data_IF_397391808680
#
_entry.id   IF_397391808680
#
_cell.length_a   1.000
_cell.length_b   1.000
_cell.length_c   1.000
_cell.angle_alpha   90.00
_cell.angle_beta   90.00
_cell.angle_gamma   90.00
#
_symmetry.space_group_name_H-M   'P 1'
#
loop_
_entity.id
_entity.type
_entity.pdbx_description
1 polymer ?
#
# COMPACT_ATOMS: atom_id res chain seq x y z
N UNK A 1 36.44 33.04 -17.20
CA UNK A 1 35.74 32.82 -15.97
C UNK A 1 35.34 31.14 -16.28
N UNK A 2 35.30 30.07 -16.03
CA UNK A 2 35.21 28.72 -15.73
C UNK A 2 33.43 28.57 -15.06
N UNK A 3 32.54 28.34 -15.43
CA UNK A 3 31.37 28.35 -14.42
C UNK A 3 31.70 26.86 -14.85
N UNK A 4 32.28 26.02 -13.32
CA UNK A 4 31.89 24.67 -13.61
C UNK A 4 30.25 24.62 -13.01
N UNK A 5 29.07 24.24 -13.79
CA UNK A 5 28.37 23.30 -13.27
C UNK A 5 29.28 21.90 -12.98
N UNK A 6 28.96 21.86 -11.76
CA UNK A 6 28.96 20.86 -10.73
C UNK A 6 27.48 19.99 -11.34
N UNK A 7 28.28 18.52 -11.89
CA UNK A 7 26.86 17.90 -12.31
C UNK A 7 26.15 17.16 -11.14
N UNK A 8 25.29 16.82 -11.11
CA UNK A 8 24.63 15.82 -10.29
C UNK A 8 25.77 14.72 -9.15
N UNK A 9 25.73 14.96 -7.94
CA UNK A 9 26.53 14.20 -7.71
C UNK A 9 26.14 12.91 -7.41
N UNK A 10 27.24 11.75 -8.34
CA UNK A 10 26.49 10.39 -8.16
C UNK A 10 25.70 10.08 -7.23
N UNK A 11 25.01 9.29 -7.47
CA UNK A 11 24.05 8.27 -6.11
C UNK A 11 24.61 7.48 -4.92
N UNK A 12 26.09 7.47 -5.68
CA UNK A 12 26.86 6.90 -4.36
C UNK A 12 27.27 8.15 -3.23
N UNK A 13 27.83 9.40 -3.71
CA UNK A 13 28.01 10.46 -3.08
C UNK A 13 27.03 10.83 -2.11
N UNK A 14 26.02 10.75 -2.51
CA UNK A 14 24.46 11.81 -1.75
C UNK A 14 24.05 10.70 -0.81
N UNK A 15 24.28 9.19 -1.13
CA UNK A 15 24.12 8.59 0.55
C UNK A 15 24.67 8.93 1.45
N UNK A 16 26.09 8.74 1.51
CA UNK A 16 27.64 9.50 2.00
C UNK A 16 26.86 10.69 2.97
N UNK A 17 26.66 11.58 2.33
CA UNK A 17 26.45 13.33 2.84
C UNK A 17 25.34 13.48 3.74
N UNK A 18 24.42 12.49 3.44
CA UNK A 18 22.82 12.52 4.51
C UNK A 18 23.60 11.66 5.24
N UNK A 19 24.27 10.23 5.59
CA UNK A 19 24.66 9.64 6.78
C UNK A 19 25.41 10.66 7.32
N UNK A 20 26.15 11.11 6.97
CA UNK A 20 27.17 12.24 7.97
C UNK A 20 25.97 13.35 8.49
N UNK A 21 25.24 13.87 7.32
CA UNK A 21 24.41 14.99 8.05
C UNK A 21 23.56 14.52 9.46
N UNK A 22 22.92 13.13 9.06
CA UNK A 22 21.76 12.41 10.06
C UNK A 22 21.96 11.87 10.84
N UNK A 23 23.94 11.43 11.38
CA UNK A 23 24.67 10.70 11.71
C UNK A 23 24.57 9.57 12.00
N UNK A 24 24.22 8.86 10.73
CA UNK A 24 23.81 7.32 10.77
C UNK A 24 24.48 6.51 11.17
N UNK A 25 24.56 5.46 12.06
CA UNK A 25 25.33 4.58 12.59
C UNK A 25 25.51 3.54 11.27
N UNK A 26 27.19 3.35 11.63
CA UNK A 26 27.93 2.01 10.51
C UNK A 26 27.11 1.39 10.10
N UNK A 27 26.30 0.45 10.79
CA UNK A 27 25.80 -1.03 10.19
C UNK A 27 24.18 -0.61 9.56
N UNK A 28 23.54 0.47 9.84
CA UNK A 28 22.79 1.49 8.89
C UNK A 28 23.05 1.85 7.91
N UNK A 29 24.44 2.42 7.86
CA UNK A 29 24.78 2.41 6.41
C UNK A 29 25.07 1.65 5.68
N UNK A 30 25.61 0.54 6.18
CA UNK A 30 26.07 -0.61 5.57
C UNK A 30 24.66 -1.44 4.93
N UNK A 31 23.40 -1.28 5.49
CA UNK A 31 22.52 -1.63 5.49
C UNK A 31 21.59 -1.07 4.17
N UNK A 32 21.94 0.05 3.92
CA UNK A 32 21.75 0.99 3.35
C UNK A 32 22.31 1.04 1.95
N UNK A 33 23.67 0.82 1.73
CA UNK A 33 24.12 0.88 0.46
C UNK A 33 23.82 -0.54 0.19
N UNK A 34 23.51 -1.89 0.69
CA UNK A 34 23.04 -2.93 -0.06
C UNK A 34 21.51 -2.30 -0.82
N UNK A 35 21.27 -1.67 -0.49
CA UNK A 35 19.65 -1.33 -1.10
C UNK A 35 20.24 -1.02 -2.63
N UNK A 36 20.90 -0.32 -2.78
CA UNK A 36 21.35 0.33 -4.09
C UNK A 36 21.09 -0.39 -5.51
N UNK A 37 21.21 -2.22 -5.22
CA UNK A 37 21.57 -2.75 -6.46
C UNK A 37 19.94 -3.46 -5.99
N UNK A 38 19.00 -2.98 -5.51
CA UNK A 38 17.57 -3.92 -5.21
C UNK A 38 16.84 -3.37 -6.40
N UNK A 39 16.00 -3.86 -7.20
CA UNK A 39 15.02 -3.22 -8.45
C UNK A 39 14.14 -2.54 -7.63
N UNK A 40 13.96 -1.11 -8.74
CA UNK A 40 13.02 -0.59 -8.07
C UNK A 40 13.80 1.01 -7.40
N UNK A 41 15.04 0.40 -7.00
CA UNK A 41 15.46 1.62 -5.72
C UNK A 41 16.32 2.93 -6.55
N UNK A 42 16.52 3.21 -7.36
CA UNK A 42 16.81 4.21 -8.12
C UNK A 42 16.21 5.50 -7.89
N UNK A 43 14.90 5.20 -7.98
CA UNK A 43 14.11 6.84 -7.88
C UNK A 43 14.38 7.27 -6.43
N UNK A 44 14.19 6.39 -5.43
CA UNK A 44 14.45 6.42 -3.92
C UNK A 44 16.50 7.08 -4.23
N UNK A 45 17.09 6.77 -4.73
CA UNK A 45 18.16 7.36 -5.08
C UNK A 45 18.91 8.23 -5.35
N UNK A 46 17.76 8.70 -6.37
CA UNK A 46 17.47 9.96 -7.06
C UNK A 46 16.99 10.92 -6.02
N UNK A 47 15.91 10.87 -5.38
CA UNK A 47 15.00 11.68 -4.66
C UNK A 47 16.64 11.82 -3.58
N UNK A 48 17.53 11.14 -2.77
CA UNK A 48 18.05 11.47 -2.08
C UNK A 48 19.40 12.41 -2.49
N UNK A 49 19.46 12.51 -4.31
CA UNK A 49 20.24 13.72 -4.28
C UNK A 49 20.04 14.57 -4.61
N UNK A 50 18.28 14.91 -4.48
CA UNK A 50 17.83 15.96 -5.04
C UNK A 50 17.58 16.59 -3.37
N UNK A 51 17.06 16.23 -2.38
CA UNK A 51 17.04 16.57 -1.33
C UNK A 51 17.59 18.24 -0.72
N UNK A 52 18.49 18.43 -0.92
CA UNK A 52 19.65 19.35 -0.74
C UNK A 52 18.82 20.64 -1.97
N UNK A 53 18.44 20.48 -2.48
CA UNK A 53 18.05 21.67 -3.69
C UNK A 53 16.34 21.89 -3.33
N UNK A 54 15.75 21.42 -2.35
CA UNK A 54 14.24 21.40 -2.11
C UNK A 54 14.34 22.30 -0.78
N UNK A 55 12.96 23.23 -0.50
CA UNK A 55 12.97 23.81 0.64
C UNK A 55 13.00 23.72 1.78
N UNK A 56 12.15 22.55 2.13
CA UNK A 56 12.91 21.71 3.47
C UNK A 56 14.32 21.66 4.09
N UNK A 57 15.19 21.74 3.35
CA UNK A 57 16.40 21.25 3.55
C UNK A 57 17.27 22.54 3.05
N UNK A 58 16.71 23.60 3.08
CA UNK A 58 17.99 24.95 2.20
C UNK A 58 18.64 25.12 3.77
N UNK A 59 19.99 25.01 3.70
CA UNK A 59 20.93 25.40 4.78
C UNK A 59 20.35 26.48 5.23
N UNK A 60 20.26 27.68 4.82
CA UNK A 60 19.96 29.12 5.25
C UNK A 60 18.88 29.47 6.48
N UNK A 61 17.84 28.20 5.93
CA UNK A 61 16.74 27.74 6.69
C UNK A 61 17.10 26.95 8.07
N UNK A 62 16.25 27.58 9.50
CA UNK A 62 16.29 26.83 11.22
C UNK A 62 15.45 25.67 11.06
N UNK A 63 14.70 25.46 10.53
CA UNK A 63 14.10 24.25 9.95
C UNK A 63 14.69 22.74 9.41
N UNK A 64 15.68 23.01 8.72
CA UNK A 64 16.84 21.87 8.03
C UNK A 64 17.09 21.07 9.21
N UNK A 65 17.63 21.55 10.58
CA UNK A 65 17.89 20.44 11.27
C UNK A 65 16.42 19.50 11.59
N UNK A 66 15.56 20.35 11.64
CA UNK A 66 14.08 19.08 11.85
C UNK A 66 14.33 18.26 10.64
N UNK A 67 13.86 18.67 9.49
CA UNK A 67 14.18 17.88 8.42
C UNK A 67 15.34 16.96 8.55
N UNK A 68 16.57 17.05 8.48
CA UNK A 68 17.71 16.24 8.71
C UNK A 68 17.29 15.02 10.09
N UNK A 69 17.00 15.31 10.67
CA UNK A 69 16.70 14.51 11.88
C UNK A 69 15.74 13.44 11.59
N UNK A 70 14.59 13.98 10.73
CA UNK A 70 13.30 13.06 10.36
C UNK A 70 13.64 12.31 9.11
N UNK A 71 14.45 12.83 8.35
CA UNK A 71 15.13 11.95 7.01
C UNK A 71 16.17 11.00 7.82
N UNK A 72 16.93 11.30 8.71
CA UNK A 72 17.51 10.08 9.77
C UNK A 72 16.58 9.21 10.12
N UNK A 73 15.56 9.01 10.97
CA UNK A 73 14.17 8.14 11.11
C UNK A 73 14.14 7.42 10.22
N UNK A 74 13.53 8.09 8.95
CA UNK A 74 13.46 7.42 7.49
C UNK A 74 14.34 6.72 7.05
N UNK A 75 15.48 7.19 6.77
CA UNK A 75 16.70 6.21 6.55
C UNK A 75 16.73 5.24 7.04
N UNK A 76 16.73 5.46 9.17
CA UNK A 76 16.88 4.15 9.58
C UNK A 76 15.68 3.30 9.13
N UNK A 77 14.58 3.18 9.14
CA UNK A 77 13.22 2.69 8.82
C UNK A 77 13.39 2.14 7.71
N UNK A 78 13.65 2.60 6.53
CA UNK A 78 14.30 1.81 4.76
C UNK A 78 15.02 0.85 5.38
N UNK A 79 15.94 1.29 6.09
CA UNK A 79 17.35 -0.03 5.95
C UNK A 79 17.00 -1.27 7.01
N UNK A 80 15.91 -1.58 7.59
CA UNK A 80 15.35 -2.30 8.90
C UNK A 80 14.33 -2.77 8.36
N UNK A 81 13.05 -2.22 7.70
CA UNK A 81 11.77 -2.66 7.68
C UNK A 81 11.49 -2.72 5.79
N UNK A 82 11.28 -3.61 5.40
CA UNK A 82 11.36 -4.44 4.05
C UNK A 82 9.99 -3.24 3.60
N UNK A 83 8.90 -3.71 4.57
CA UNK A 83 7.96 -2.75 3.61
C UNK A 83 7.53 -1.59 3.74
N UNK A 84 7.99 -1.07 4.48
CA UNK A 84 8.49 0.76 4.05
C UNK A 84 9.30 1.13 3.19
N UNK A 85 10.58 0.07 3.34
CA UNK A 85 11.46 0.11 1.88
C UNK A 85 10.66 0.02 0.51
N UNK A 86 10.05 -0.81 0.69
CA UNK A 86 9.30 -1.08 -0.56
C UNK A 86 8.28 -0.26 -0.94
N UNK A 87 7.34 0.45 -0.01
CA UNK A 87 6.99 1.93 -0.11
C UNK A 87 7.71 3.37 -0.07
N UNK A 88 9.06 3.41 0.29
CA UNK A 88 9.77 4.27 -0.40
C UNK A 88 10.59 4.08 -1.61
N UNK A 89 10.17 3.31 -2.17
CA UNK A 89 10.82 2.87 -3.48
C UNK A 89 9.57 3.27 -4.64
N UNK A 90 8.60 2.94 -4.14
CA UNK A 90 7.35 3.38 -5.33
C UNK A 90 6.84 4.74 -5.05
N UNK A 91 6.91 5.29 -3.87
CA UNK A 91 6.50 6.65 -3.56
C UNK A 91 7.59 7.43 -4.45
N UNK A 92 8.70 7.24 -4.48
CA UNK A 92 9.65 7.79 -5.32
C UNK A 92 10.31 7.58 -6.71
N UNK A 93 9.72 7.09 -7.02
CA UNK A 93 8.93 6.57 -8.60
C UNK A 93 8.42 8.03 -8.98
N UNK A 94 7.59 8.62 -8.11
CA UNK A 94 6.92 9.81 -8.49
C UNK A 94 8.40 11.13 -8.83
N UNK A 95 9.81 10.93 -8.59
CA UNK A 95 10.46 11.79 -8.51
C UNK A 95 11.53 12.01 -9.68
N UNK A 96 10.78 11.40 -10.45
CA UNK A 96 12.35 11.98 -11.87
C UNK A 96 11.23 13.02 -12.61
N UNK A 97 10.76 13.57 -12.42
CA UNK A 97 10.26 14.90 -12.45
C UNK A 97 10.52 16.09 -12.07
N UNK A 98 11.57 17.19 -13.05
CA UNK A 98 12.30 17.98 -12.73
C UNK A 98 11.74 19.17 -11.53
N UNK A 99 10.83 18.96 -10.40
CA UNK A 99 10.46 20.13 -10.01
C UNK A 99 10.80 19.34 -8.44
N UNK A 100 11.76 20.80 -7.97
CA UNK A 100 11.89 20.72 -6.54
C UNK A 100 11.10 20.80 -5.65
N UNK A 101 9.70 21.13 -5.46
CA UNK A 101 8.62 21.18 -4.84
C UNK A 101 8.01 19.67 -4.93
N UNK A 102 8.16 19.11 -5.66
CA UNK A 102 7.82 17.69 -6.30
C UNK A 102 8.92 16.73 -5.12
N UNK A 103 10.11 16.93 -4.77
CA UNK A 103 10.40 16.22 -3.93
C UNK A 103 10.11 16.78 -2.35
N UNK A 104 9.84 17.83 -2.20
CA UNK A 104 9.19 18.47 -0.63
C UNK A 104 8.12 17.23 -0.87
N UNK A 105 7.05 17.65 -1.48
CA UNK A 105 5.67 16.23 -1.42
C UNK A 105 6.04 15.11 -1.13
N UNK A 106 6.95 14.32 -1.62
CA UNK A 106 7.52 12.98 -2.03
C UNK A 106 7.83 12.71 -0.31
N UNK A 107 8.80 14.13 0.28
CA UNK A 107 9.74 13.20 1.12
C UNK A 107 8.26 14.16 2.34
N UNK A 108 7.04 15.19 2.57
CA UNK A 108 6.32 14.97 2.75
C UNK A 108 5.47 13.60 3.10
N UNK A 109 5.52 12.82 2.50
CA UNK A 109 4.69 11.63 2.11
C UNK A 109 5.79 10.27 2.74
N UNK A 110 6.80 10.27 2.92
CA UNK A 110 7.69 9.65 3.56
C UNK A 110 7.73 9.78 4.95
N UNK A 111 7.59 10.91 5.48
CA UNK A 111 7.47 11.66 6.89
C UNK A 111 6.06 11.32 7.74
N UNK A 112 4.68 11.39 6.71
CA UNK A 112 3.90 10.64 6.89
C UNK A 112 3.77 9.50 7.22
N UNK A 113 4.19 8.43 6.25
CA UNK A 113 4.09 6.73 6.62
C UNK A 113 5.68 6.24 7.65
N UNK A 114 6.52 7.34 7.75
CA UNK A 114 7.36 6.52 9.41
C UNK A 114 6.70 7.06 10.16
N UNK A 115 5.68 7.74 10.32
CA UNK A 115 5.16 7.57 11.68
C UNK A 115 4.25 6.54 11.96
N UNK A 116 3.68 5.71 10.91
CA UNK A 116 2.57 4.87 10.82
C UNK A 116 3.03 3.54 11.91
N UNK A 117 2.52 3.42 12.67
CA UNK A 117 2.77 2.50 13.91
C UNK A 117 3.14 0.74 12.95
N UNK A 118 2.41 0.64 12.03
CA UNK A 118 2.47 -0.95 11.57
C UNK A 118 3.93 -0.89 11.06
N UNK A 119 4.74 -0.24 11.03
CA UNK A 119 6.11 -0.20 10.82
C UNK A 119 7.41 -0.28 11.50
N UNK A 120 6.43 -0.18 12.49
CA UNK A 120 7.36 -0.24 14.28
C UNK A 120 7.04 -1.35 14.96
N UNK A 121 6.12 -2.50 14.65
CA UNK A 121 6.56 -3.80 15.40
C UNK A 121 5.05 -3.40 15.40
N UNK A 122 4.34 -4.71 16.91
CA UNK A 122 3.37 -4.60 17.41
C UNK A 122 2.38 -3.42 17.60
N UNK A 123 1.87 -3.15 16.60
CA UNK A 123 0.81 -2.12 16.45
C UNK A 123 -0.41 -2.83 16.78
N UNK A 124 -1.32 -2.32 18.46
CA UNK A 124 -2.93 -2.36 18.22
C UNK A 124 -3.84 -2.22 16.88
N UNK A 125 -4.71 -2.38 16.69
CA UNK A 125 -5.71 -2.13 16.03
C UNK A 125 -6.44 -0.37 16.17
N UNK A 126 -6.11 0.12 17.46
CA UNK A 126 -6.59 1.10 17.94
C UNK A 126 -5.38 2.11 17.96
N UNK A 127 -4.11 1.91 18.02
CA UNK A 127 -3.35 3.04 17.45
C UNK A 127 -3.23 3.14 16.19
N UNK A 128 -3.18 1.91 15.50
CA UNK A 128 -3.10 2.48 13.95
C UNK A 128 -4.71 3.36 13.60
N UNK A 129 -5.53 2.60 13.75
CA UNK A 129 -6.89 3.44 13.59
C UNK A 129 -6.88 4.84 13.99
N UNK A 130 -5.98 4.95 14.95
CA UNK A 130 -5.94 6.23 15.96
C UNK A 130 -5.35 7.34 15.01
N UNK A 131 -4.35 6.18 14.72
CA UNK A 131 -2.95 7.21 13.91
C UNK A 131 -3.79 7.90 12.10
N UNK A 132 -4.82 6.10 11.43
CA UNK A 132 -4.94 6.52 10.15
C UNK A 132 -6.12 7.77 10.74
N UNK A 133 -7.10 7.76 11.84
CA UNK A 133 -7.83 9.24 11.85
C UNK A 133 -6.86 10.28 11.54
N UNK A 134 -6.32 10.69 12.24
CA UNK A 134 -5.27 11.77 12.13
C UNK A 134 -4.60 12.15 11.02
N UNK A 135 -4.56 11.41 10.19
CA UNK A 135 -3.67 11.49 8.91
C UNK A 135 -4.99 11.90 8.00
N UNK A 136 -6.25 12.00 8.15
CA UNK A 136 -7.07 12.51 7.25
C UNK A 136 -7.21 13.75 6.63
N UNK A 137 -7.13 14.95 7.68
CA UNK A 137 -6.32 16.15 7.06
C UNK A 137 -5.92 16.17 5.79
N UNK A 138 -4.58 15.12 5.76
CA UNK A 138 -3.48 15.19 4.74
C UNK A 138 -3.92 15.17 3.49
N UNK A 139 -4.56 14.18 3.41
CA UNK A 139 -5.31 13.71 2.16
C UNK A 139 -6.62 14.35 1.72
N UNK A 140 -7.39 15.23 2.95
CA UNK A 140 -8.37 15.89 2.40
C UNK A 140 -8.21 17.17 1.52
N UNK A 141 -6.75 17.74 2.23
CA UNK A 141 -5.94 18.54 1.28
C UNK A 141 -5.96 17.95 -0.70
N UNK A 142 -5.52 16.77 -1.18
CA UNK A 142 -5.02 16.50 -2.21
C UNK A 142 -6.56 16.80 -3.02
N UNK A 143 -7.84 16.40 -1.94
CA UNK A 143 -9.05 16.41 -2.35
C UNK A 143 -9.75 17.53 -2.70
N UNK A 144 -9.55 18.85 -1.55
CA UNK A 144 -9.53 19.81 -1.68
C UNK A 144 -8.91 20.33 -3.04
N UNK A 145 -8.05 20.00 -3.16
CA UNK A 145 -6.85 21.19 -4.49
C UNK A 145 -7.86 19.99 -5.79
N UNK A 146 -8.05 18.79 -5.91
CA UNK A 146 -8.73 18.01 -6.97
C UNK A 146 -9.72 18.88 -7.65
N UNK A 147 -10.77 19.12 -6.32
CA UNK A 147 -12.10 19.84 -6.75
C UNK A 147 -11.98 21.11 -6.90
N UNK A 148 -11.11 21.67 -6.43
CA UNK A 148 -10.71 23.17 -6.79
C UNK A 148 -10.11 23.70 -8.18
N UNK A 149 -9.03 22.81 -8.22
CA UNK A 149 -8.24 23.32 -9.22
C UNK A 149 -8.43 22.37 -10.25
N UNK A 150 -9.14 21.79 -11.09
CA UNK A 150 -9.30 20.67 -12.10
C UNK A 150 -8.50 20.51 -13.27
N UNK A 151 -7.37 21.82 -13.24
CA UNK A 151 -6.58 21.64 -14.59
C UNK A 151 -5.10 21.32 -14.10
N UNK A 152 -4.88 20.13 -14.65
CA UNK A 152 -3.26 19.29 -13.82
C UNK A 152 -2.00 20.06 -13.68
N UNK A 153 -1.96 21.34 -14.43
CA UNK A 153 -0.85 21.73 -14.20
C UNK A 153 -0.42 22.61 -12.95
N UNK A 154 -1.15 23.21 -12.17
CA UNK A 154 -0.81 23.55 -10.83
C UNK A 154 -1.14 22.70 -9.36
N UNK A 155 -1.38 21.49 -9.57
CA UNK A 155 -1.95 20.87 -8.59
C UNK A 155 -0.90 20.51 -7.79
N UNK A 156 -0.17 19.90 -8.11
CA UNK A 156 1.27 20.24 -6.80
C UNK A 156 1.57 21.28 -5.94
N UNK A 157 1.61 22.36 -6.58
CA UNK A 157 2.22 23.62 -5.88
C UNK A 157 0.98 24.10 -4.86
N UNK A 158 0.09 24.01 -5.10
CA UNK A 158 -1.38 24.20 -4.54
C UNK A 158 -1.10 23.18 -3.44
N UNK A 159 -1.39 21.83 -3.71
CA UNK A 159 -1.24 20.71 -2.51
C UNK A 159 0.21 21.43 -1.47
N UNK A 160 0.95 21.63 -2.06
CA UNK A 160 2.37 22.00 -0.81
C UNK A 160 2.04 22.97 -0.38
N UNK A 161 1.60 24.73 -1.13
CA UNK A 161 1.36 25.27 -0.68
C UNK A 161 0.14 25.25 0.77
N UNK A 162 -0.91 24.53 0.31
CA UNK A 162 -2.24 24.15 1.32
C UNK A 162 -1.26 23.48 3.17
N UNK A 163 -0.42 22.10 2.56
CA UNK A 163 0.40 21.82 3.18
C UNK A 163 1.09 22.64 4.59
N UNK A 164 1.76 23.91 3.46
CA UNK A 164 2.74 24.57 4.21
C UNK A 164 1.89 25.56 5.19
N UNK A 165 0.46 26.07 5.03
CA UNK A 165 -0.32 27.20 5.43
C UNK A 165 -1.03 26.50 6.70
N UNK A 166 -1.01 24.80 6.49
CA UNK A 166 -1.93 24.55 7.36
C UNK A 166 -1.81 23.51 8.05
N UNK A 167 0.28 23.85 8.21
CA UNK A 167 0.82 22.74 9.37
C UNK A 167 0.30 22.76 10.57
N UNK A 168 -0.39 24.18 11.49
CA UNK A 168 -1.13 23.43 12.43
C UNK A 168 -1.85 22.42 13.02
N UNK A 169 -3.10 22.22 11.50
CA UNK A 169 -3.96 20.97 12.19
C UNK A 169 -3.49 19.63 10.97
N UNK A 170 -2.08 19.67 10.86
CA UNK A 170 -1.49 18.46 9.69
C UNK A 170 -0.85 17.65 10.66
N UNK A 171 -1.10 16.42 10.22
CA UNK A 171 -0.26 15.23 11.03
C UNK A 171 1.32 15.16 11.26
N UNK A 172 1.72 15.71 9.83
CA UNK A 172 3.19 16.38 9.63
C UNK A 172 3.28 17.65 9.44
N UNK A 173 4.57 18.66 9.63
CA UNK A 173 4.88 19.75 9.58
C UNK A 173 5.18 20.03 8.43
N UNK A 174 5.21 20.84 7.50
CA UNK A 174 5.41 20.69 5.96
C UNK A 174 6.12 22.13 5.90
N UNK A 175 7.85 22.33 6.14
CA UNK A 175 8.14 23.75 7.01
C UNK A 175 8.07 25.22 5.74
N UNK A 176 8.25 24.90 4.19
CA UNK A 176 8.27 25.63 3.80
C UNK A 176 8.24 24.61 1.80
N UNK A 177 8.59 25.64 0.92
CA UNK A 177 8.20 25.60 -0.54
C UNK A 177 8.77 26.51 -1.43
N UNK A 178 9.38 26.12 -2.41
CA UNK A 178 10.61 26.79 -3.22
C UNK A 178 9.38 27.41 -4.36
N UNK A 179 8.90 27.45 -4.78
CA UNK A 179 8.12 27.72 -6.16
C UNK A 179 6.31 28.36 -5.30
N UNK A 180 6.65 29.06 -4.76
CA UNK A 180 5.20 29.51 -3.37
C UNK A 180 4.33 30.65 -5.00
N UNK A 181 4.84 31.34 -5.54
CA UNK A 181 4.89 32.27 -6.37
C UNK A 181 4.14 31.69 -7.57
N UNK A 182 4.17 30.20 -7.98
CA UNK A 182 3.46 29.33 -8.61
C UNK A 182 2.20 28.30 -8.09
N UNK A 183 1.91 28.50 -6.66
CA UNK A 183 0.47 28.14 -5.90
C UNK A 183 -0.46 29.65 -6.37
N UNK A 184 -1.45 28.99 -6.72
CA UNK A 184 -3.07 29.73 -6.90
C UNK A 184 -3.77 29.84 -5.27
N UNK A 185 -2.90 29.96 -4.16
CA UNK A 185 -3.21 29.49 -2.78
C UNK A 185 -2.89 31.03 -2.00
N UNK A 186 -4.17 32.08 -1.70
CA UNK A 186 -4.24 32.60 -0.84
C UNK A 186 -4.66 32.19 0.50
N UNK A 187 -4.62 33.48 1.32
CA UNK A 187 -5.15 33.39 2.78
C UNK A 187 -7.08 33.23 2.58
N UNK A 188 -7.78 33.38 1.60
CA UNK A 188 -9.10 33.00 1.67
C UNK A 188 -9.07 31.31 1.02
N UNK A 189 -8.18 31.03 0.30
CA UNK A 189 -8.43 29.68 -0.01
C UNK A 189 -7.68 28.82 1.05
N UNK A 190 -6.58 29.30 2.06
CA UNK A 190 -6.61 28.60 2.78
C UNK A 190 -7.51 28.23 3.73
N UNK A 191 -8.47 29.22 4.08
CA UNK A 191 -9.67 29.09 5.42
C UNK A 191 -10.53 28.55 4.66
N UNK A 192 -10.60 28.68 3.44
CA UNK A 192 -11.77 27.66 2.95
C UNK A 192 -11.64 26.34 3.12
N UNK A 193 -10.19 25.63 2.63
CA UNK A 193 -9.05 24.35 2.82
C UNK A 193 -9.63 24.24 4.02
N UNK A 194 -9.18 25.15 5.54
CA UNK A 194 -9.13 24.16 6.44
C UNK A 194 -10.66 24.04 7.32
N UNK A 195 -12.00 24.89 6.49
CA UNK A 195 -13.63 24.61 6.65
C UNK A 195 -14.18 23.58 5.92
N UNK A 196 -13.21 23.21 4.84
CA UNK A 196 -13.35 21.72 4.24
C UNK A 196 -13.03 20.42 4.99
N UNK A 197 -11.72 20.39 5.01
CA UNK A 197 -11.17 19.65 6.27
C UNK A 197 -11.71 19.37 7.76
N UNK A 198 -12.38 20.63 8.11
CA UNK A 198 -13.31 20.48 9.59
C UNK A 198 -14.64 19.99 9.09
N UNK A 199 -15.47 20.19 8.28
CA UNK A 199 -16.39 19.44 7.57
C UNK A 199 -16.14 18.10 7.60
N UNK A 200 -15.17 17.44 6.98
CA UNK A 200 -14.67 16.03 6.35
C UNK A 200 -13.71 15.26 6.92
N UNK A 201 -13.78 15.87 8.16
CA UNK A 201 -12.37 15.18 9.13
C UNK A 201 -12.50 13.99 10.10
N UNK A 202 -14.04 13.83 10.34
CA UNK A 202 -14.56 12.86 11.19
C UNK A 202 -15.62 12.07 10.13
N UNK A 203 -15.18 11.89 8.44
CA UNK A 203 -16.37 11.01 7.96
C UNK A 203 -15.50 9.71 7.59
N UNK A 204 -16.47 8.95 7.89
CA UNK A 204 -15.77 6.89 8.08
C UNK A 204 -15.34 6.86 6.69
N UNK A 205 -16.08 7.23 5.66
CA UNK A 205 -15.84 7.49 4.66
C UNK A 205 -14.38 7.36 4.23
N UNK A 206 -14.20 8.62 4.59
CA UNK A 206 -12.87 9.06 4.38
C UNK A 206 -11.76 8.27 5.34
N UNK A 207 -11.75 8.07 6.66
CA UNK A 207 -10.97 7.14 7.40
C UNK A 207 -10.64 5.75 6.44
N UNK A 208 -12.22 5.36 5.94
CA UNK A 208 -11.91 3.96 5.35
C UNK A 208 -11.02 4.03 3.70
N UNK A 209 -11.22 4.99 3.46
CA UNK A 209 -10.29 5.61 1.93
C UNK A 209 -8.85 5.67 2.24
N UNK A 210 -8.53 6.12 3.03
CA UNK A 210 -7.29 5.89 3.54
C UNK A 210 -6.70 5.13 4.38
N UNK A 211 -7.74 4.60 4.47
CA UNK A 211 -7.09 2.96 4.98
C UNK A 211 -6.84 2.10 4.17
N UNK A 212 -7.41 1.91 2.72
CA UNK A 212 -7.61 1.09 1.44
C UNK A 212 -5.92 2.09 0.78
N UNK A 213 -5.76 2.95 0.84
CA UNK A 213 -4.80 3.24 0.24
C UNK A 213 -3.25 3.18 1.09
N UNK A 214 -3.47 2.79 2.25
CA UNK A 214 -2.00 2.36 2.66
C UNK A 214 -1.82 1.12 2.30
N UNK A 215 -0.67 1.14 1.77
CA UNK A 215 0.18 -0.53 1.91
C UNK A 215 0.28 -1.25 2.95
N UNK A 216 0.51 -0.29 4.34
CA UNK A 216 0.95 -0.73 5.62
C UNK A 216 -0.59 -1.59 6.31
N UNK A 217 -1.45 -1.10 5.88
CA UNK A 217 -2.83 -1.26 6.31
C UNK A 217 -3.16 -2.25 5.86
N UNK A 218 -3.05 -3.26 4.58
CA UNK A 218 -3.27 -4.02 3.98
C UNK A 218 -1.84 -4.96 4.79
N UNK A 219 -0.50 -4.82 5.15
CA UNK A 219 -0.23 -5.92 5.72
C UNK A 219 -0.65 -6.13 7.44
N UNK A 220 -0.72 -4.98 7.97
CA UNK A 220 -1.44 -5.13 9.01
C UNK A 220 -2.79 -6.00 9.59
N UNK A 221 -3.41 -5.90 8.00
CA UNK A 221 -4.94 -6.67 7.89
C UNK A 221 -4.77 -8.50 7.33
N UNK A 222 -3.59 -8.76 6.63
CA UNK A 222 -2.77 -10.01 6.42
C UNK A 222 -2.04 -10.69 7.61
N UNK A 223 -1.58 -9.66 8.55
CA UNK A 223 -1.32 -10.35 9.87
C UNK A 223 -1.76 -10.69 10.85
N UNK A 224 -3.25 -9.99 10.69
CA UNK A 224 -4.17 -9.76 11.89
C UNK A 224 -5.82 -11.11 11.78
N UNK A 225 -5.82 -11.24 10.07
CA UNK A 225 -6.54 -12.34 9.62
C UNK A 225 -5.73 -13.31 8.55
N UNK A 226 -5.10 -14.38 9.19
CA UNK A 226 -4.19 -14.72 8.39
C UNK A 226 -4.90 -15.92 7.30
N UNK A 227 -6.23 -16.72 8.16
CA UNK A 227 -6.72 -17.23 7.35
C UNK A 227 -7.75 -16.66 6.31
N UNK A 228 -8.27 -15.77 6.12
CA UNK A 228 -8.34 -15.13 5.33
C UNK A 228 -7.56 -14.72 4.07
N UNK A 229 -6.77 -14.73 4.51
CA UNK A 229 -5.88 -13.85 3.16
C UNK A 229 -5.13 -15.08 2.93
N UNK A 230 -5.20 -16.40 3.43
CA UNK A 230 -4.32 -17.30 2.91
C UNK A 230 -5.50 -18.20 2.53
N UNK A 231 -6.53 -18.43 2.83
CA UNK A 231 -7.57 -19.08 1.69
C UNK A 231 -7.65 -18.52 0.35
N UNK A 232 -7.62 -17.08 0.58
CA UNK A 232 -7.89 -16.24 -1.05
C UNK A 232 -6.56 -16.50 -1.88
N UNK A 233 -5.11 -16.80 -1.25
CA UNK A 233 -4.61 -16.81 -1.75
C UNK A 233 -4.13 -18.88 -2.37
N UNK A 234 -4.71 -19.42 -1.79
CA UNK A 234 -5.03 -21.04 -2.23
C UNK A 234 -5.85 -21.08 -2.97
N UNK A 235 -7.00 -20.05 -3.59
CA UNK A 235 -8.37 -20.17 -4.23
C UNK A 235 -8.10 -19.99 -5.31
N UNK A 236 -6.47 -18.63 -5.30
CA UNK A 236 -6.30 -18.08 -6.33
C UNK A 236 -4.89 -18.93 -7.03
N UNK A 237 -4.02 -19.97 -6.26
CA UNK A 237 -3.06 -21.16 -6.79
C UNK A 237 -4.03 -22.13 -7.48
N UNK A 238 -5.10 -22.61 -6.86
CA UNK A 238 -5.68 -23.59 -7.53
C UNK A 238 -6.99 -23.20 -8.73
N UNK A 239 -7.14 -21.73 -8.93
CA UNK A 239 -7.55 -21.03 -10.30
C UNK A 239 -6.27 -21.14 -11.11
N UNK A 240 -5.26 -20.78 -10.78
CA UNK A 240 -3.86 -20.38 -11.64
C UNK A 240 -3.62 -22.01 -12.61
N UNK A 241 -3.68 -22.94 -10.97
CA UNK A 241 -3.34 -24.39 -11.58
C UNK A 241 -4.19 -24.69 -13.08
N UNK A 242 -5.73 -24.59 -12.56
CA UNK A 242 -6.84 -24.90 -13.70
C UNK A 242 -6.88 -24.62 -15.13
N UNK A 243 -5.53 -23.20 -15.28
CA UNK A 243 -5.53 -22.59 -16.32
C UNK A 243 -4.70 -22.97 -16.53
N UNK A 244 -3.45 -23.03 -16.22
CA UNK A 244 -2.01 -24.07 -16.93
C UNK A 244 -2.48 -25.38 -17.41
N UNK A 245 -3.67 -26.21 -16.62
CA UNK A 245 -3.90 -27.63 -16.80
C UNK A 245 -4.59 -27.55 -18.39
N UNK A 246 -5.48 -26.53 -18.83
CA UNK A 246 -6.49 -26.04 -19.96
C UNK A 246 -5.33 -25.93 -21.25
N UNK A 247 -3.79 -26.20 -21.40
CA UNK A 247 -3.16 -26.45 -22.21
C UNK A 247 -3.50 -27.16 -23.40
N UNK A 248 -3.72 -26.74 -24.34
CA UNK A 248 -4.13 -28.05 -25.56
C UNK A 248 -2.28 -28.04 -26.11
N UNK A 249 -2.08 -29.30 -26.80
CA UNK A 249 -0.87 -29.65 -27.46
C UNK A 249 -1.51 -29.34 -28.45
N UNK A 250 -0.85 -28.28 -29.38
CA UNK A 250 -1.14 -27.84 -30.67
C UNK A 250 -2.83 -27.59 -31.50
N UNK A 251 -3.13 -26.74 -30.50
CA UNK A 251 -4.39 -25.80 -31.55
C UNK A 251 -3.97 -24.55 -31.67
N UNK A 252 -4.27 -23.82 -32.72
CA UNK A 252 -4.07 -22.42 -33.60
C UNK A 252 -4.59 -21.55 -32.41
N UNK A 253 -4.08 -20.36 -32.25
CA UNK A 253 -4.20 -19.07 -31.52
C UNK A 253 -5.45 -18.31 -32.15
N UNK A 254 -6.44 -18.58 -31.24
CA UNK A 254 -7.62 -17.58 -31.52
C UNK A 254 -7.03 -16.46 -30.30
N UNK A 255 -7.04 -15.26 -30.98
CA UNK A 255 -7.08 -14.23 -30.35
C UNK A 255 -7.83 -14.11 -29.07
N UNK A 256 -6.93 -13.63 -27.93
CA UNK A 256 -7.86 -13.88 -26.61
C UNK A 256 -9.37 -12.64 -26.78
N UNK A 257 -10.48 -12.89 -26.03
CA UNK A 257 -11.12 -11.80 -25.95
C UNK A 257 -10.80 -10.84 -25.06
N UNK A 258 -11.49 -9.87 -24.99
CA UNK A 258 -10.79 -8.29 -24.05
C UNK A 258 -11.01 -8.82 -22.69
N UNK A 259 -10.64 -9.18 -21.67
CA UNK A 259 -10.82 -10.17 -20.47
C UNK A 259 -10.93 -8.79 -19.67
N UNK A 260 -11.83 -8.19 -19.74
CA UNK A 260 -12.48 -7.08 -18.66
C UNK A 260 -11.69 -7.10 -17.43
N UNK A 261 -10.29 -7.10 -16.70
CA UNK A 261 -10.04 -7.17 -15.47
C UNK A 261 -10.53 -6.07 -14.72
N UNK A 262 -10.87 -4.97 -14.96
CA UNK A 262 -10.96 -3.65 -14.49
C UNK A 262 -12.55 -3.49 -13.23
N UNK A 263 -13.20 -4.55 -13.33
CA UNK A 263 -14.64 -4.85 -12.76
C UNK A 263 -15.12 -5.80 -12.94
N UNK A 264 -15.40 -6.06 -10.98
CA UNK A 264 -15.60 -7.67 -10.38
C UNK A 264 -16.13 -7.19 -9.57
N UNK A 265 -17.86 -7.92 -9.11
CA UNK A 265 -18.50 -7.20 -7.72
C UNK A 265 -18.24 -8.78 -6.92
N UNK A 266 -17.41 -9.58 -6.90
CA UNK A 266 -16.86 -10.54 -5.72
C UNK A 266 -15.78 -11.20 -5.83
N UNK A 267 -15.33 -11.94 -5.20
CA UNK A 267 -14.03 -12.64 -5.06
C UNK A 267 -14.47 -14.37 -5.65
N UNK A 268 -15.94 -14.22 -5.83
CA UNK A 268 -15.89 -15.66 -6.77
C UNK A 268 -16.71 -15.12 -8.21
N UNK A 269 -16.83 -14.11 -8.55
CA UNK A 269 -16.69 -13.61 -9.95
C UNK A 269 -15.48 -13.82 -10.72
N UNK A 270 -14.65 -13.10 -10.00
CA UNK A 270 -13.31 -13.15 -10.26
C UNK A 270 -12.35 -14.35 -10.41
N UNK A 271 -12.47 -15.04 -9.68
CA UNK A 271 -12.23 -16.90 -9.54
C UNK A 271 -13.11 -16.98 -10.91
N UNK A 272 -14.12 -17.57 -11.05
CA UNK A 272 -14.85 -17.47 -12.22
C UNK A 272 -14.45 -17.39 -13.39
N UNK A 273 -14.04 -15.89 -13.28
CA UNK A 273 -13.89 -15.07 -14.59
C UNK A 273 -12.03 -15.11 -14.89
N UNK A 274 -11.13 -15.85 -13.79
CA UNK A 274 -9.81 -16.66 -13.75
C UNK A 274 -10.07 -18.30 -14.04
N UNK A 275 -10.68 -18.71 -13.90
CA UNK A 275 -10.74 -20.22 -14.19
C UNK A 275 -11.37 -20.54 -15.57
N UNK A 276 -12.01 -19.37 -16.18
CA UNK A 276 -12.60 -19.46 -17.58
C UNK A 276 -11.37 -19.26 -18.55
N UNK A 277 -10.25 -18.31 -18.05
CA UNK A 277 -9.02 -17.60 -18.59
C UNK A 277 -8.68 -18.92 -19.68
N UNK A 278 -8.04 -18.86 -20.99
CA UNK A 278 -7.08 -19.65 -21.86
C UNK A 278 -5.96 -19.85 -21.53
N UNK A 279 -5.22 -20.74 -20.98
CA UNK A 279 -4.06 -21.05 -20.59
C UNK A 279 -2.76 -20.63 -21.42
N UNK A 280 -2.82 -20.19 -22.29
CA UNK A 280 -1.83 -19.04 -23.32
C UNK A 280 -1.60 -17.52 -23.22
N UNK A 281 -0.95 -16.64 -22.70
CA UNK A 281 -1.04 -15.61 -23.11
C UNK A 281 -1.72 -14.70 -21.85
N UNK A 282 -2.41 -15.51 -20.83
CA UNK A 282 -3.52 -14.28 -19.88
C UNK A 282 -2.34 -14.08 -18.88
N UNK A 283 -1.38 -14.41 -18.24
CA UNK A 283 -0.41 -14.69 -17.15
C UNK A 283 -0.62 -12.75 -16.46
N UNK A 284 -0.39 -11.57 -17.47
CA UNK A 284 -1.04 -10.75 -16.85
C UNK A 284 -1.92 -10.20 -16.65
N UNK A 285 -3.07 -10.74 -17.52
CA UNK A 285 -4.60 -10.44 -16.73
C UNK A 285 -5.26 -11.61 -15.67
N UNK A 286 -4.67 -12.68 -15.10
CA UNK A 286 -4.89 -13.76 -14.51
C UNK A 286 -4.02 -12.54 -13.13
N UNK A 287 -2.85 -11.99 -13.45
CA UNK A 287 -2.22 -11.30 -12.21
C UNK A 287 -3.24 -10.36 -11.68
N UNK A 288 -3.65 -9.15 -12.89
CA UNK A 288 -4.02 -8.01 -12.55
C UNK A 288 -5.79 -8.01 -12.12
N UNK A 289 -6.49 -9.61 -11.92
CA UNK A 289 -7.55 -10.03 -11.57
C UNK A 289 -7.01 -10.67 -9.65
N UNK A 290 -6.14 -11.42 -9.70
CA UNK A 290 -5.87 -11.53 -8.21
C UNK A 290 -5.53 -10.50 -7.12
N UNK A 291 -4.95 -9.65 -7.93
CA UNK A 291 -4.47 -7.89 -7.49
C UNK A 291 -5.59 -7.56 -7.12
N UNK A 292 -6.89 -7.22 -8.07
CA UNK A 292 -8.18 -6.52 -7.67
C UNK A 292 -8.73 -7.17 -6.31
N UNK A 293 -8.70 -8.42 -6.20
CA UNK A 293 -9.53 -9.21 -5.79
C UNK A 293 -8.95 -9.37 -4.04
N UNK A 294 -7.66 -9.35 -4.18
CA UNK A 294 -7.13 -8.93 -2.92
C UNK A 294 -7.15 -7.63 -2.31
N UNK A 295 -7.20 -6.77 -3.28
CA UNK A 295 -7.51 -5.10 -2.51
C UNK A 295 -9.15 -5.40 -2.20
N UNK A 296 -10.09 -6.19 -2.64
CA UNK A 296 -11.43 -5.83 -2.29
C UNK A 296 -11.65 -6.85 -1.04
N UNK A 297 -11.56 -7.90 -0.77
CA UNK A 297 -10.80 -8.26 0.30
C UNK A 297 -10.60 -7.65 1.19
N UNK A 298 -9.16 -6.66 1.00
CA UNK A 298 -8.78 -6.14 2.02
C UNK A 298 -10.09 -4.42 2.09
N UNK A 299 -10.65 -3.99 1.17
CA UNK A 299 -11.68 -3.10 1.32
C UNK A 299 -12.95 -3.42 2.45
N UNK A 300 -12.80 -4.80 1.82
CA UNK A 300 -14.43 -5.46 2.77
C UNK A 300 -14.14 -5.65 4.21
N UNK A 301 -13.08 -5.80 4.46
CA UNK A 301 -12.49 -5.81 6.13
C UNK A 301 -12.50 -4.39 7.08
N UNK A 302 -11.87 -3.37 5.63
CA UNK A 302 -12.09 -2.49 6.33
C UNK A 302 -13.02 -1.57 6.38
N UNK A 303 -14.45 -1.68 5.65
CA UNK A 303 -15.68 -1.50 5.78
C UNK A 303 -16.62 -2.07 7.11
N UNK A 304 -16.04 -3.56 7.64
CA UNK A 304 -16.67 -4.10 8.16
C UNK A 304 -15.97 -3.42 9.74
N UNK A 305 -14.64 -3.28 9.92
CA UNK A 305 -14.28 -2.57 10.69
C UNK A 305 -14.49 -0.70 11.15
N UNK A 306 -14.43 -0.13 10.11
CA UNK A 306 -14.20 1.60 10.41
C UNK A 306 -16.08 1.76 10.25
N UNK A 307 -16.90 1.15 8.76
CA UNK A 307 -17.84 1.97 8.70
C UNK A 307 -18.94 0.83 9.42
N UNK A 308 -19.23 -0.46 9.41
CA UNK A 308 -20.13 -1.08 10.41
C UNK A 308 -19.52 -1.05 11.53
N UNK A 309 -18.46 -0.76 11.52
CA UNK A 309 -17.85 -0.97 13.78
C UNK A 309 -18.32 -2.47 13.87
N UNK A 310 -18.16 -3.51 13.07
CA UNK A 310 -17.99 -4.82 13.39
C UNK A 310 -16.63 -5.55 13.61
N UNK A 311 -16.47 -6.30 14.84
CA UNK A 311 -15.32 -6.71 15.31
C UNK A 311 -15.31 -8.00 13.54
N UNK A 312 -13.95 -7.70 13.29
CA UNK A 312 -13.40 -8.87 12.76
C UNK A 312 -13.69 -10.25 13.15
N UNK A 313 -13.66 -11.32 12.57
CA UNK A 313 -13.83 -12.99 12.98
C UNK A 313 -12.32 -12.84 13.70
N UNK A 314 -12.62 -13.79 14.90
CA UNK A 314 -11.52 -14.16 15.67
C UNK A 314 -10.98 -15.46 14.64
N UNK A 315 -9.66 -15.73 14.77
CA UNK A 315 -9.41 -17.29 13.83
C UNK A 315 -10.25 -18.61 13.70
N UNK A 316 -10.72 -18.94 14.77
CA UNK A 316 -11.90 -19.81 15.16
C UNK A 316 -13.07 -19.73 14.51
N UNK A 317 -13.41 -18.26 14.00
CA UNK A 317 -14.49 -17.93 13.28
C UNK A 317 -14.24 -17.80 11.76
N UNK A 318 -13.14 -16.94 12.05
CA UNK A 318 -13.16 -17.42 10.19
C UNK A 318 -12.75 -19.00 9.43
N UNK A 319 -12.26 -19.61 10.22
CA UNK A 319 -12.38 -20.85 9.74
C UNK A 319 -13.65 -21.62 9.43
N UNK A 320 -14.58 -21.45 10.64
CA UNK A 320 -16.34 -22.16 10.24
C UNK A 320 -16.84 -21.26 9.31
N UNK A 321 -16.18 -19.86 8.58
CA UNK A 321 -16.76 -18.95 8.14
C UNK A 321 -16.21 -20.01 6.64
N UNK A 322 -15.07 -20.27 6.67
CA UNK A 322 -14.50 -20.83 5.33
C UNK A 322 -15.53 -21.92 4.95
N UNK A 323 -16.65 -22.79 6.02
CA UNK A 323 -17.25 -24.17 5.58
C UNK A 323 -19.11 -23.64 4.95
N UNK A 324 -18.74 -22.20 4.85
CA UNK A 324 -19.82 -21.78 4.38
C UNK A 324 -19.68 -20.66 3.23
N UNK A 325 -18.36 -20.89 2.67
CA UNK A 325 -17.90 -21.16 1.13
C UNK A 325 -17.45 -21.49 0.29
N UNK A 326 -18.89 -21.15 -0.90
CA UNK A 326 -19.07 -22.27 -2.24
C UNK A 326 -17.18 -22.78 -2.87
N UNK A 327 -16.60 -21.79 -3.10
CA UNK A 327 -15.27 -21.67 -3.22
C UNK A 327 -14.21 -22.42 -2.65
N UNK A 328 -14.19 -21.91 -1.45
CA UNK A 328 -13.60 -23.20 -0.46
C UNK A 328 -13.96 -24.87 -0.45
N UNK A 329 -15.10 -24.74 -0.49
CA UNK A 329 -15.68 -26.23 -0.43
C UNK A 329 -15.29 -27.11 -1.78
N UNK A 330 -15.54 -26.13 -2.92
CA UNK A 330 -15.22 -26.87 -3.86
C UNK A 330 -13.39 -26.96 -4.04
N UNK A 331 -12.42 -25.84 -2.83
CA UNK A 331 -11.32 -26.30 -3.33
C UNK A 331 -11.05 -27.60 -2.36
N UNK A 332 -11.48 -27.68 -1.11
CA UNK A 332 -11.12 -28.92 -0.75
C UNK A 332 -11.71 -30.17 -1.27
N UNK A 333 -12.82 -30.04 -1.83
CA UNK A 333 -13.51 -30.97 -2.52
C UNK A 333 -12.36 -31.39 -3.91
N UNK A 334 -11.30 -30.79 -4.11
CA UNK A 334 -10.61 -31.01 -5.26
C UNK A 334 -9.44 -31.36 -4.76
N UNK A 335 -8.56 -31.12 -3.88
CA UNK A 335 -7.71 -31.22 -2.44
C UNK A 335 -7.46 -32.73 -1.91
N UNK A 336 -8.62 -33.13 -1.52
CA UNK A 336 -9.35 -34.32 -1.05
C UNK A 336 -10.27 -34.61 -1.79
N UNK A 337 -10.82 -35.70 -2.63
CA UNK A 337 -11.43 -36.05 -3.36
C UNK A 337 -11.87 -37.01 -2.80
N UNK A 338 -11.21 -38.21 -2.16
CA UNK A 338 -11.43 -39.54 -1.30
C UNK A 338 -12.03 -39.29 -0.19
N UNK A 339 -12.30 -38.31 0.52
CA UNK A 339 -12.60 -37.90 1.52
C UNK A 339 -13.97 -37.81 2.22
N UNK A 340 -14.34 -38.65 2.52
CA UNK A 340 -15.90 -39.05 3.65
C UNK A 340 -17.02 -37.89 3.62
N UNK A 341 -15.88 -36.83 3.95
CA UNK A 341 -16.74 -35.21 3.96
C UNK A 341 -17.44 -35.03 2.74
N UNK A 342 -17.34 -35.52 1.62
CA UNK A 342 -17.42 -34.96 0.00
C UNK A 342 -18.85 -36.30 -0.42
N UNK A 343 -18.53 -37.24 0.32
CA UNK A 343 -19.94 -38.09 -0.17
C UNK A 343 -21.38 -38.58 0.69
N UNK A 344 -21.61 -38.60 0.03
CA UNK A 344 -23.44 -38.37 0.63
C UNK A 344 -23.94 -39.62 1.55
N UNK A 345 -23.35 -40.28 1.42
CA UNK A 345 -23.71 -41.56 1.91
C UNK A 345 -23.29 -41.65 3.33
N UNK A 346 -23.80 -41.84 4.39
CA UNK A 346 -23.92 -42.44 5.73
C UNK A 346 -23.01 -41.23 6.87
N UNK A 347 -22.28 -39.83 6.64
CA UNK A 347 -21.59 -39.21 7.09
C UNK A 347 -23.01 -38.77 8.14
N UNK A 348 -22.79 -38.37 9.59
CA UNK A 348 -23.61 -37.34 10.29
C UNK A 348 -22.97 -35.90 9.80
N UNK A 349 -23.85 -34.92 9.85
CA UNK A 349 -24.05 -33.65 9.92
C UNK A 349 -22.79 -32.87 10.44
N UNK A 350 -23.01 -33.40 11.42
CA UNK A 350 -22.04 -32.88 12.80
C UNK A 350 -20.55 -33.27 12.40
N UNK A 351 -20.41 -34.93 12.10
CA UNK A 351 -18.86 -35.32 11.36
C UNK A 351 -18.44 -34.76 10.56
N UNK A 352 -19.53 -34.62 9.33
CA UNK A 352 -19.08 -33.57 8.49
C UNK A 352 -18.53 -32.63 8.28
N UNK A 353 -19.03 -31.58 9.38
CA UNK A 353 -18.18 -30.38 10.05
C UNK A 353 -17.28 -30.48 10.61
N UNK A 354 -17.26 -31.48 11.38
CA UNK A 354 -16.01 -31.40 12.26
C UNK A 354 -14.63 -32.27 11.28
N UNK A 355 -14.67 -33.00 10.31
CA UNK A 355 -13.82 -33.52 9.42
C UNK A 355 -13.47 -32.09 8.58
N UNK A 356 -14.64 -31.65 7.54
CA UNK A 356 -14.24 -30.38 6.82
C UNK A 356 -13.94 -28.82 7.80
N UNK A 357 -13.95 -29.09 8.93
CA UNK A 357 -13.14 -27.77 9.81
C UNK A 357 -11.66 -28.43 9.93
N UNK A 358 -11.15 -29.69 10.13
CA UNK A 358 -10.23 -30.44 10.32
C UNK A 358 -9.00 -30.03 8.91
N UNK A 359 -9.41 -30.47 7.77
CA UNK A 359 -9.18 -30.24 6.72
C UNK A 359 -9.14 -28.97 5.76
N UNK A 360 -9.63 -27.92 6.69
CA UNK A 360 -9.73 -26.58 6.46
C UNK A 360 -8.26 -25.71 7.55
N UNK A 361 -7.85 -26.36 8.80
CA UNK A 361 -7.19 -25.73 9.49
C UNK A 361 -5.86 -26.65 9.05
N UNK A 362 -5.66 -28.10 8.58
CA UNK A 362 -4.79 -28.79 7.68
C UNK A 362 -4.04 -27.77 6.85
N UNK A 363 -5.23 -27.16 5.22
CA UNK A 363 -4.40 -26.85 4.23
C UNK A 363 -4.07 -25.54 4.93
N UNK A 364 -4.74 -24.57 5.43
CA UNK A 364 -4.07 -23.20 6.11
C UNK A 364 -3.09 -23.06 6.73
N UNK A 365 -2.99 -24.20 7.46
CA UNK A 365 -1.67 -24.40 8.79
C UNK A 365 -0.48 -25.03 7.79
N UNK A 366 -0.53 -26.07 6.67
CA UNK A 366 0.48 -26.38 5.94
C UNK A 366 0.91 -25.00 4.82
N UNK A 367 -0.09 -24.08 4.15
CA UNK A 367 0.36 -22.74 3.50
C UNK A 367 0.93 -21.69 4.09
N UNK A 368 0.88 -21.65 5.27
CA UNK A 368 1.46 -20.72 6.48
C UNK A 368 2.93 -21.18 7.03
N UNK A 369 3.80 -22.46 6.64
CA UNK A 369 4.79 -22.71 6.47
C UNK A 369 4.63 -24.01 8.05
N UNK A 370 3.88 -24.38 8.07
CA UNK A 370 4.25 -25.25 9.52
C UNK A 370 4.17 -24.58 10.97
#
# INVERSE_FOLDING_TARGET
>A
MNLRAQGPSSPRESLEVWAKACKLQPETLEALRALRDQEGSEPFMSLLGRLDGCASFDKRKWHRADSVRELGGILKLAAHNDAYRAFCFDVAGGADANCHDNVDVIFGNLRLAAKDPTYHGDASLEQVLKYHKRCVPWSLVDDFVSERFPLFGESLENVLALRVRLSSILPIRTPAMAFRSMASVDKGIAAQARAYIKKHCDSEAKLQRNLCRSPAWRQFLERQHPVEFTANTLLWASALQAVVEKRPDGEAMAVPPEVNTVSFGSRTEALARARAMPGIGTGHAFRHLQQNATVLLSEDLTRRLVVEKRPLRTEAKAYAHLLRDPDWLTYLEQEYPDDPAFFSDGIDTQDRHERLMRLTQQEITAARGG
#
